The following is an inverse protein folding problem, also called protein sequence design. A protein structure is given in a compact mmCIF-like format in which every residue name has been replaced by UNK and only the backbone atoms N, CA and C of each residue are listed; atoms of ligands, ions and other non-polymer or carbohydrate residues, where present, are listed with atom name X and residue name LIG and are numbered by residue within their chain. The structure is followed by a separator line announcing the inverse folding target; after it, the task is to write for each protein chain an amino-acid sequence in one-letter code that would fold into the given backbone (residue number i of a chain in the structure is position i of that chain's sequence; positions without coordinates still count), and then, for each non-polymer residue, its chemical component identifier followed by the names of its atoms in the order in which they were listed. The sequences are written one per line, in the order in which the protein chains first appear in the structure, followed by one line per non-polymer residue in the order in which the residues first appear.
data_IF_347573718733
#
_entry.id   IF_347573718733
#
_cell.length_a   1.000
_cell.length_b   1.000
_cell.length_c   1.000
_cell.angle_alpha   90.00
_cell.angle_beta   90.00
_cell.angle_gamma   90.00
#
_symmetry.space_group_name_H-M   'P 1'
#
loop_
_entity.id
_entity.type
_entity.pdbx_description
1 polymer ?
#
# COMPACT_ATOMS: atom_id res chain seq x y z
N UNK A 1 10.11 -55.63 -49.22
CA UNK A 1 9.73 -54.76 -47.94
C UNK A 1 10.81 -53.80 -47.61
N UNK A 2 10.54 -52.25 -48.31
CA UNK A 2 11.34 -51.67 -48.19
C UNK A 2 11.79 -50.98 -46.75
N UNK A 3 13.57 -51.22 -46.98
CA UNK A 3 14.11 -50.13 -45.42
C UNK A 3 13.86 -49.17 -45.15
N UNK A 4 13.36 -48.42 -46.29
CA UNK A 4 13.09 -46.61 -46.76
C UNK A 4 13.22 -45.62 -45.50
N UNK A 5 12.56 -46.41 -44.23
CA UNK A 5 11.79 -45.96 -43.05
C UNK A 5 12.37 -45.44 -41.89
N UNK A 6 13.71 -46.00 -41.67
CA UNK A 6 14.64 -45.42 -40.48
C UNK A 6 15.29 -44.13 -40.63
N UNK A 7 15.29 -44.12 -41.64
CA UNK A 7 16.27 -42.42 -41.97
C UNK A 7 15.29 -41.42 -41.64
N UNK A 8 14.11 -41.31 -42.44
CA UNK A 8 13.09 -40.32 -42.38
C UNK A 8 12.75 -40.20 -40.95
N UNK A 9 12.83 -41.48 -39.73
CA UNK A 9 12.45 -41.11 -38.27
C UNK A 9 13.49 -40.57 -37.62
N UNK A 10 14.27 -40.62 -37.82
CA UNK A 10 15.32 -40.02 -37.30
C UNK A 10 16.11 -38.30 -37.99
N UNK A 11 15.52 -37.61 -38.98
CA UNK A 11 15.80 -36.53 -39.66
C UNK A 11 14.50 -35.69 -38.90
N UNK A 12 13.17 -36.18 -38.79
CA UNK A 12 12.44 -35.50 -37.93
C UNK A 12 12.73 -34.75 -36.61
N UNK A 13 13.45 -35.85 -35.87
CA UNK A 13 14.25 -35.22 -34.10
C UNK A 13 14.95 -34.02 -34.59
N UNK A 14 15.85 -34.00 -35.57
CA UNK A 14 16.49 -32.74 -35.07
C UNK A 14 15.84 -30.91 -35.34
N UNK A 15 13.99 -31.52 -35.65
CA UNK A 15 13.30 -30.47 -35.70
C UNK A 15 12.83 -29.25 -34.51
N UNK A 16 12.87 -30.21 -33.55
CA UNK A 16 12.35 -28.93 -32.47
C UNK A 16 13.19 -29.02 -31.78
N UNK A 17 14.18 -27.73 -31.88
CA UNK A 17 15.20 -26.49 -31.29
C UNK A 17 14.53 -26.43 -30.38
N UNK A 18 14.95 -27.39 -28.61
CA UNK A 18 14.27 -26.93 -27.44
C UNK A 18 14.90 -25.70 -26.32
N UNK A 19 16.14 -25.41 -27.37
CA UNK A 19 17.00 -24.33 -26.36
C UNK A 19 16.53 -23.25 -27.20
N UNK A 20 15.95 -22.77 -28.28
CA UNK A 20 15.15 -21.80 -28.99
C UNK A 20 13.89 -21.77 -28.56
N UNK A 21 13.36 -22.47 -28.27
CA UNK A 21 11.71 -22.78 -27.35
C UNK A 21 12.05 -22.35 -25.75
N UNK A 22 12.97 -22.61 -25.40
CA UNK A 22 13.50 -22.55 -23.65
C UNK A 22 13.99 -21.40 -23.45
N UNK A 23 14.53 -20.49 -24.28
CA UNK A 23 14.82 -19.04 -23.92
C UNK A 23 13.99 -17.91 -25.06
N UNK A 24 13.31 -18.37 -25.77
CA UNK A 24 12.10 -17.40 -25.58
C UNK A 24 11.21 -17.40 -24.15
N UNK A 25 10.99 -18.99 -23.90
CA UNK A 25 9.93 -18.99 -23.05
C UNK A 25 10.67 -18.09 -21.49
N UNK A 26 11.62 -18.25 -21.07
CA UNK A 26 12.96 -17.49 -20.38
C UNK A 26 12.56 -16.33 -20.03
N UNK A 27 12.65 -15.67 -21.76
CA UNK A 27 12.62 -14.41 -22.29
C UNK A 27 11.62 -13.69 -21.69
N UNK A 28 10.19 -14.31 -21.88
CA UNK A 28 8.77 -13.60 -21.85
C UNK A 28 8.78 -13.81 -19.89
N UNK A 29 8.96 -14.75 -19.51
CA UNK A 29 9.13 -15.29 -18.16
C UNK A 29 9.89 -13.88 -17.46
N UNK A 30 10.78 -13.28 -17.98
CA UNK A 30 11.92 -12.02 -17.58
C UNK A 30 11.43 -10.83 -17.65
N UNK A 31 10.54 -10.69 -18.86
CA UNK A 31 9.39 -9.43 -19.48
C UNK A 31 8.60 -9.87 -18.33
N UNK A 32 7.50 -10.41 -18.35
CA UNK A 32 6.51 -10.57 -16.89
C UNK A 32 7.11 -10.57 -15.73
N UNK A 33 8.27 -10.86 -15.04
CA UNK A 33 8.38 -10.38 -13.83
C UNK A 33 9.01 -8.90 -13.99
N UNK A 34 9.28 -8.55 -14.74
CA UNK A 34 9.86 -6.62 -14.73
C UNK A 34 8.65 -6.29 -14.77
N UNK A 35 7.29 -6.87 -15.85
CA UNK A 35 6.29 -5.94 -15.71
C UNK A 35 5.68 -6.21 -13.88
N UNK A 36 5.29 -6.90 -13.26
CA UNK A 36 4.65 -7.63 -12.36
C UNK A 36 5.94 -6.19 -11.29
N UNK A 37 7.14 -6.40 -11.23
CA UNK A 37 7.41 -5.64 -10.27
C UNK A 37 7.42 -4.17 -10.57
N UNK A 38 7.23 -3.89 -11.38
CA UNK A 38 6.61 -2.49 -11.97
C UNK A 38 5.52 -2.02 -11.36
N UNK A 39 4.73 -2.96 -11.87
CA UNK A 39 3.19 -2.92 -10.77
C UNK A 39 3.00 -2.94 -9.37
N UNK A 40 4.13 -4.05 -8.63
CA UNK A 40 4.13 -3.92 -7.11
C UNK A 40 5.27 -2.40 -6.91
N UNK A 41 5.79 -2.13 -7.70
CA UNK A 41 6.82 -0.77 -7.28
C UNK A 41 5.65 0.45 -6.66
N UNK A 42 4.99 0.46 -8.43
CA UNK A 42 3.98 1.87 -8.49
C UNK A 42 2.97 1.48 -7.26
N UNK A 43 2.35 0.36 -6.73
CA UNK A 43 1.37 0.22 -5.56
C UNK A 43 1.75 0.56 -4.70
N UNK A 44 3.12 0.06 -4.57
CA UNK A 44 3.95 0.81 -3.16
C UNK A 44 4.22 2.15 -2.91
N UNK A 45 4.22 2.72 -3.48
CA UNK A 45 4.58 3.87 -4.17
C UNK A 45 3.18 4.53 -3.80
N UNK A 46 2.27 4.11 -4.09
CA UNK A 46 1.01 4.87 -4.05
C UNK A 46 0.36 4.38 -2.43
N UNK A 47 0.52 3.49 -1.72
CA UNK A 47 -0.07 3.27 -0.71
C UNK A 47 1.31 3.71 0.86
N UNK A 48 2.45 4.48 0.09
CA UNK A 48 3.54 4.98 0.92
C UNK A 48 3.16 6.32 0.74
N UNK A 49 2.76 6.93 -0.13
CA UNK A 49 2.52 8.41 -0.37
C UNK A 49 0.83 8.60 0.37
N UNK A 50 0.09 7.65 0.28
CA UNK A 50 -1.40 7.73 1.19
C UNK A 50 -1.11 7.93 2.51
N UNK A 51 -0.07 7.06 3.54
CA UNK A 51 0.63 7.26 4.68
C UNK A 51 1.12 8.43 4.76
N UNK A 52 1.95 8.91 4.20
CA UNK A 52 3.07 9.82 4.80
C UNK A 52 1.92 11.25 4.81
N UNK A 53 1.10 10.73 3.00
CA UNK A 53 -0.24 12.06 2.95
C UNK A 53 -0.94 12.14 4.67
N UNK A 54 -1.62 11.41 4.95
CA UNK A 54 -2.48 11.25 6.02
C UNK A 54 -1.54 11.77 7.07
N UNK A 55 -0.38 11.18 7.46
CA UNK A 55 0.47 11.84 8.43
C UNK A 55 0.54 13.28 8.50
N UNK A 56 0.84 13.88 7.51
CA UNK A 56 1.34 15.35 7.00
C UNK A 56 -0.20 16.28 7.30
N UNK A 57 -1.18 15.04 7.07
CA UNK A 57 -2.29 15.89 8.06
C UNK A 57 -2.53 16.13 9.10
N UNK A 58 -2.63 14.97 9.38
CA UNK A 58 -2.94 14.54 10.90
C UNK A 58 -2.30 16.14 11.79
N UNK A 59 -0.41 15.89 11.44
CA UNK A 59 0.25 16.56 11.85
C UNK A 59 0.02 17.93 12.08
N UNK A 60 -0.49 18.17 10.79
CA UNK A 60 -1.04 19.98 10.56
C UNK A 60 -2.05 20.03 11.09
N UNK A 61 -2.95 19.23 11.20
CA UNK A 61 -4.83 19.65 12.24
C UNK A 61 -4.39 19.33 13.29
N UNK A 62 -3.21 18.57 13.83
CA UNK A 62 -3.01 18.70 15.51
C UNK A 62 -2.25 19.76 15.64
N UNK A 63 -1.52 21.00 14.79
CA UNK A 63 -1.12 22.16 15.15
C UNK A 63 -2.60 23.00 15.99
N UNK A 64 -3.60 22.65 15.16
CA UNK A 64 -4.79 23.67 15.18
C UNK A 64 -5.86 23.47 16.23
N UNK A 65 -5.71 21.73 16.49
CA UNK A 65 -6.96 21.06 17.16
C UNK A 65 -6.37 21.72 18.46
N UNK A 66 -4.99 21.15 18.80
CA UNK A 66 -4.56 21.01 20.36
C UNK A 66 -4.64 22.85 21.04
N UNK A 67 -4.50 23.85 20.41
CA UNK A 67 -4.63 25.27 20.77
C UNK A 67 -6.37 25.17 21.14
N UNK A 68 -7.58 24.73 19.97
CA UNK A 68 -8.59 24.99 20.26
C UNK A 68 -9.21 24.04 21.46
N UNK A 69 -8.69 22.81 21.57
CA UNK A 69 -8.85 21.66 23.08
C UNK A 69 -8.47 22.26 23.86
N UNK A 70 -7.28 23.33 24.33
CA UNK A 70 -6.84 24.02 25.44
C UNK A 70 -7.63 24.75 25.90
N UNK A 71 -8.46 26.00 24.80
CA UNK A 71 -8.99 26.64 24.79
C UNK A 71 -10.43 26.27 25.58
N UNK A 72 -11.22 25.23 25.01
CA UNK A 72 -12.16 25.01 25.27
C UNK A 72 -12.28 23.89 26.49
N UNK A 73 -11.38 23.59 27.63
CA UNK A 73 -10.80 23.11 28.23
C UNK A 73 -10.92 24.06 29.52
N UNK A 74 -10.35 25.28 29.01
CA UNK A 74 -10.28 26.18 29.68
C UNK A 74 -11.68 27.10 30.14
N UNK A 75 -12.87 27.15 28.91
CA UNK A 75 -14.36 27.83 28.66
C UNK A 75 -14.77 26.98 29.70
N UNK A 76 -14.46 25.25 29.48
CA UNK A 76 -15.03 24.40 30.85
C UNK A 76 -14.78 24.53 31.61
N UNK A 77 -13.42 24.78 32.37
CA UNK A 77 -13.12 25.14 33.49
C UNK A 77 -13.78 26.11 34.07
N UNK A 78 -13.63 27.04 33.78
CA UNK A 78 -14.38 28.62 34.47
C UNK A 78 -15.75 28.14 34.62
N UNK A 79 -16.80 27.89 33.46
CA UNK A 79 -17.68 27.39 33.60
C UNK A 79 -18.01 26.73 34.85
N UNK A 80 -17.78 25.82 34.95
CA UNK A 80 -17.83 24.48 35.99
C UNK A 80 -17.62 25.38 37.31
N UNK A 81 -16.29 25.89 37.63
CA UNK A 81 -15.70 26.54 38.90
C UNK A 81 -17.11 27.72 38.76
N UNK A 82 -17.66 28.43 37.91
CA UNK A 82 -18.88 29.48 38.92
C UNK A 82 -19.74 28.76 38.87
N UNK A 83 -19.76 27.50 38.01
CA UNK A 83 -21.51 26.65 38.44
C UNK A 83 -21.69 26.10 39.75
N UNK A 84 -20.25 25.34 39.89
CA UNK A 84 -19.43 24.74 41.41
C UNK A 84 -19.85 25.70 42.15
N UNK A 85 -19.29 27.19 42.55
CA UNK A 85 -19.85 28.21 43.69
C UNK A 85 -21.09 28.43 43.72
N UNK A 86 -21.84 28.49 42.73
CA UNK A 86 -22.84 28.30 42.83
C UNK A 86 -24.26 27.54 43.25
N UNK A 87 -23.83 26.33 43.00
CA UNK A 87 -24.23 24.95 43.61
C UNK A 87 -23.67 24.79 45.08
N UNK A 88 -22.28 25.32 45.54
CA UNK A 88 -21.82 25.31 46.71
C UNK A 88 -23.01 26.42 47.36
N UNK A 89 -22.90 27.56 47.01
CA UNK A 89 -23.56 28.78 47.81
C UNK A 89 -25.49 28.35 47.90
N UNK A 90 -25.98 28.08 47.28
CA UNK A 90 -27.13 26.98 47.32
C UNK A 90 -27.30 25.93 48.57
N UNK A 91 -26.23 25.10 48.68
CA UNK A 91 -25.96 24.23 49.64
C UNK A 91 -25.96 24.75 51.01
N UNK A 92 -25.10 25.68 50.99
CA UNK A 92 -24.68 26.26 52.14
C UNK A 92 -25.96 27.31 53.34
N UNK A 93 -26.99 27.42 52.49
CA UNK A 93 -28.50 28.11 52.77
C UNK A 93 -29.12 27.09 53.15
#
# INVERSE_FOLDING_TARGET
MELRNFKDFYEKQTYYDYAETQNKTSSNLDKRVSELTFFVNIALFSVLLAILTYWLVSVMTAIIAVPIAFVLSLIIFLACKKGLSEGFKMLMK
#
